data_IF_759085763306
#
_entry.id   IF_759085763306
#
_cell.length_a   1.000
_cell.length_b   1.000
_cell.length_c   1.000
_cell.angle_alpha   90.00
_cell.angle_beta   90.00
_cell.angle_gamma   90.00
#
_symmetry.space_group_name_H-M   'P 1'
#
loop_
_entity.id
_entity.type
_entity.pdbx_description
1 polymer ?
#
# COMPACT_ATOMS: atom_id res chain seq x y z
N UNK A 1 98.04 -37.24 -10.44
CA UNK A 1 96.82 -37.03 -11.40
C UNK A 1 95.42 -38.29 -11.07
N UNK A 2 94.61 -38.18 -10.13
CA UNK A 2 93.80 -39.48 -9.44
C UNK A 2 92.80 -38.57 -8.50
N UNK A 3 92.94 -37.90 -7.89
CA UNK A 3 92.04 -37.18 -6.92
C UNK A 3 90.78 -36.81 -7.05
N UNK A 4 90.51 -35.89 -8.34
CA UNK A 4 89.68 -35.29 -9.04
C UNK A 4 88.54 -36.20 -9.39
N UNK A 5 88.55 -37.55 -9.60
CA UNK A 5 87.38 -38.40 -9.94
C UNK A 5 86.32 -38.74 -8.96
N UNK A 6 87.02 -38.82 -8.05
CA UNK A 6 86.06 -39.37 -6.26
C UNK A 6 84.79 -38.26 -5.74
N UNK A 7 85.67 -36.90 -6.00
CA UNK A 7 85.23 -35.67 -5.46
C UNK A 7 83.53 -35.27 -5.96
N UNK A 8 83.79 -35.57 -7.26
CA UNK A 8 82.69 -35.17 -8.19
C UNK A 8 81.31 -36.37 -8.58
N UNK A 9 81.88 -37.43 -8.29
CA UNK A 9 80.66 -38.32 -7.87
C UNK A 9 79.75 -38.23 -6.45
N UNK A 10 80.86 -37.94 -5.53
CA UNK A 10 79.46 -37.44 -4.34
C UNK A 10 78.87 -36.42 -4.29
N UNK A 11 79.56 -35.43 -5.20
CA UNK A 11 79.02 -33.88 -5.19
C UNK A 11 77.05 -34.21 -6.12
N UNK A 12 77.73 -35.21 -7.01
CA UNK A 12 76.54 -35.66 -7.85
C UNK A 12 75.03 -36.39 -7.43
N UNK A 13 75.80 -37.01 -6.84
CA UNK A 13 74.83 -37.79 -5.67
C UNK A 13 73.80 -36.67 -4.97
N UNK A 14 74.53 -35.95 -3.67
CA UNK A 14 73.87 -35.28 -2.52
C UNK A 14 73.05 -34.23 -3.64
N UNK A 15 73.35 -33.72 -4.80
CA UNK A 15 72.54 -32.63 -6.02
C UNK A 15 70.82 -33.60 -6.21
N UNK A 16 71.60 -35.19 -6.42
CA UNK A 16 70.26 -35.62 -7.23
C UNK A 16 69.03 -35.83 -5.97
N UNK A 17 69.89 -36.36 -4.77
CA UNK A 17 68.53 -36.15 -3.59
C UNK A 17 68.21 -34.98 -2.88
N UNK A 18 68.79 -33.87 -2.93
CA UNK A 18 68.33 -31.88 -2.83
C UNK A 18 67.08 -32.09 -4.10
N UNK A 19 67.78 -32.46 -5.38
CA UNK A 19 66.78 -31.84 -6.10
C UNK A 19 65.22 -32.72 -6.34
N UNK A 20 65.48 -33.94 -6.00
CA UNK A 20 64.36 -34.98 -5.74
C UNK A 20 63.44 -34.54 -4.64
N UNK A 21 63.95 -34.06 -3.42
CA UNK A 21 63.24 -33.47 -2.47
C UNK A 21 62.87 -32.25 -2.11
N UNK A 22 63.37 -30.91 -2.97
CA UNK A 22 62.74 -30.29 -3.33
C UNK A 22 61.78 -29.73 -4.40
N UNK A 23 61.31 -30.79 -5.07
CA UNK A 23 60.64 -31.35 -6.01
C UNK A 23 59.48 -31.41 -5.41
N UNK A 24 59.49 -32.59 -4.46
CA UNK A 24 58.28 -33.72 -3.68
C UNK A 24 57.67 -32.41 -2.46
N UNK A 25 58.46 -31.85 -1.84
CA UNK A 25 58.12 -30.45 -1.19
C UNK A 25 57.06 -29.58 -2.05
N UNK A 26 57.74 -29.07 -3.09
CA UNK A 26 57.11 -28.18 -4.09
C UNK A 26 55.84 -28.48 -4.44
N UNK A 27 55.46 -30.16 -5.02
CA UNK A 27 54.44 -30.26 -4.95
C UNK A 27 53.27 -30.53 -3.76
N UNK A 28 53.67 -30.58 -2.51
CA UNK A 28 52.83 -31.09 -1.60
C UNK A 28 52.63 -28.93 -1.36
N UNK A 29 53.34 -28.01 -1.61
CA UNK A 29 53.13 -26.77 -1.32
C UNK A 29 51.71 -26.03 -2.15
N UNK A 30 52.21 -26.98 -3.31
CA UNK A 30 51.17 -26.31 -4.41
C UNK A 30 49.95 -26.94 -4.48
N UNK A 31 49.89 -28.18 -3.98
CA UNK A 31 48.75 -28.88 -3.59
C UNK A 31 47.79 -27.91 -2.40
N UNK A 32 48.64 -27.87 -1.45
CA UNK A 32 47.93 -27.09 -0.10
C UNK A 32 47.59 -25.37 -0.84
N UNK A 33 48.53 -25.22 -1.59
CA UNK A 33 47.82 -23.20 -2.13
C UNK A 33 46.93 -23.20 -3.05
N UNK A 34 46.83 -25.05 -4.02
CA UNK A 34 45.60 -24.97 -4.38
C UNK A 34 44.35 -25.38 -3.78
N UNK A 35 44.70 -25.99 -3.09
CA UNK A 35 42.98 -26.05 -2.06
C UNK A 35 42.91 -25.34 -1.04
N UNK A 36 43.84 -24.18 -0.78
CA UNK A 36 43.62 -23.01 0.25
C UNK A 36 42.95 -22.06 -0.51
N UNK A 37 43.74 -21.72 -2.33
CA UNK A 37 42.67 -21.07 -2.95
C UNK A 37 41.10 -21.15 -3.60
N UNK A 38 41.04 -22.86 -3.57
CA UNK A 38 39.64 -23.31 -3.94
C UNK A 38 38.67 -22.66 -2.70
N UNK A 39 39.26 -23.07 -1.49
CA UNK A 39 38.63 -22.95 -0.28
C UNK A 39 38.13 -21.08 -0.04
N UNK A 40 39.14 -20.25 -0.20
CA UNK A 40 38.84 -18.78 -0.36
C UNK A 40 38.14 -18.76 -1.84
N UNK A 41 38.13 -18.58 -2.79
CA UNK A 41 36.96 -18.96 -4.09
C UNK A 41 35.59 -19.28 -3.21
N UNK A 42 35.66 -20.26 -3.03
CA UNK A 42 34.20 -21.00 -2.40
C UNK A 42 33.42 -20.41 -1.55
N UNK A 43 34.70 -19.47 -0.19
CA UNK A 43 34.12 -18.67 0.41
C UNK A 43 33.83 -17.25 -0.11
N UNK A 44 34.35 -16.54 -0.77
CA UNK A 44 34.18 -15.41 -1.80
C UNK A 44 32.75 -15.51 -2.51
N UNK A 45 32.43 -16.59 -2.94
CA UNK A 45 31.31 -17.12 -3.86
C UNK A 45 30.02 -16.67 -3.22
N UNK A 46 30.84 -17.61 -1.77
CA UNK A 46 29.62 -17.91 -0.62
C UNK A 46 28.85 -16.24 0.17
N UNK A 47 30.21 -15.86 0.25
CA UNK A 47 29.60 -14.37 0.97
C UNK A 47 29.50 -13.32 -0.09
N UNK A 48 29.25 -13.20 -1.03
CA UNK A 48 28.52 -12.66 -2.26
C UNK A 48 27.00 -12.95 -2.32
N UNK A 49 27.19 -14.03 -2.50
CA UNK A 49 25.46 -14.82 -2.08
C UNK A 49 24.86 -14.56 -1.42
N UNK A 50 25.64 -14.55 0.05
CA UNK A 50 24.67 -14.01 1.36
C UNK A 50 24.14 -12.49 1.46
N UNK A 51 25.68 -11.72 0.81
CA UNK A 51 24.99 -10.38 0.31
C UNK A 51 24.06 -10.20 -0.44
N UNK A 52 24.11 -10.58 -1.49
CA UNK A 52 23.02 -10.71 -2.41
C UNK A 52 21.60 -10.54 -1.94
N UNK A 53 21.45 -11.45 -1.25
CA UNK A 53 20.19 -12.28 -0.82
C UNK A 53 19.50 -11.12 0.12
N UNK A 54 20.46 -10.68 1.54
CA UNK A 54 20.24 -9.69 2.40
C UNK A 54 19.82 -8.30 1.56
N UNK A 55 20.56 -8.10 0.43
CA UNK A 55 20.72 -6.78 -0.51
C UNK A 55 19.20 -6.92 -1.07
N UNK A 56 18.85 -8.03 -1.26
CA UNK A 56 17.66 -8.21 -2.07
C UNK A 56 16.35 -8.11 -0.95
N UNK A 57 16.48 -8.33 0.56
CA UNK A 57 15.49 -8.56 1.48
C UNK A 57 15.53 -7.24 1.84
N UNK A 58 16.43 -6.47 1.76
CA UNK A 58 16.70 -5.11 2.48
C UNK A 58 15.62 -4.22 1.35
N UNK A 59 15.83 -4.50 -0.14
CA UNK A 59 15.44 -3.46 -1.00
C UNK A 59 13.92 -3.74 -1.21
N UNK A 60 13.00 -5.25 -0.72
CA UNK A 60 11.52 -5.49 -0.45
C UNK A 60 11.02 -4.90 0.50
N UNK A 61 11.87 -4.90 1.67
CA UNK A 61 11.35 -4.16 2.81
C UNK A 61 11.49 -3.00 2.48
N UNK A 62 12.35 -2.03 1.69
CA UNK A 62 12.41 -0.21 1.43
C UNK A 62 11.00 -0.39 0.85
N UNK A 63 10.70 -1.40 -0.14
CA UNK A 63 9.52 -1.05 -1.24
C UNK A 63 8.06 -0.74 -0.51
N UNK A 64 7.90 -2.40 -0.22
CA UNK A 64 6.55 -2.42 1.14
C UNK A 64 6.96 -1.13 1.64
N UNK A 65 7.30 -0.81 2.60
CA UNK A 65 7.44 0.67 3.67
C UNK A 65 7.13 1.40 2.86
N UNK A 66 7.82 2.23 1.93
CA UNK A 66 7.20 3.16 0.98
C UNK A 66 5.92 2.71 0.30
N UNK A 67 5.38 1.77 -0.64
CA UNK A 67 4.41 1.62 -0.49
C UNK A 67 3.09 1.82 0.28
N UNK A 68 3.38 0.84 1.28
CA UNK A 68 2.30 1.21 2.44
C UNK A 68 2.22 2.79 2.85
N UNK A 69 3.20 3.50 3.15
CA UNK A 69 3.31 4.95 3.30
C UNK A 69 2.50 5.49 2.58
N UNK A 70 2.70 5.01 1.51
CA UNK A 70 2.19 6.36 -0.16
C UNK A 70 0.22 5.27 -0.13
N UNK A 71 0.22 4.56 0.56
CA UNK A 71 -0.92 4.23 0.32
C UNK A 71 -2.07 5.04 1.21
N UNK A 72 -1.26 4.79 2.56
CA UNK A 72 -2.01 5.37 3.57
C UNK A 72 -2.01 6.78 3.22
N UNK A 73 -1.20 7.37 2.71
CA UNK A 73 -1.46 8.84 2.51
C UNK A 73 -2.56 9.07 1.42
N UNK A 74 -2.51 8.30 0.81
CA UNK A 74 -3.86 7.91 -0.36
C UNK A 74 -5.24 8.23 -0.14
N UNK A 75 -5.48 7.17 0.94
CA UNK A 75 -6.56 7.17 1.90
C UNK A 75 -6.84 8.34 2.46
N UNK A 76 -5.63 8.76 3.36
CA UNK A 76 -6.18 10.00 4.16
C UNK A 76 -6.41 10.94 3.37
N UNK A 77 -5.76 11.47 1.96
CA UNK A 77 -6.69 12.05 1.06
C UNK A 77 -7.59 12.20 0.51
N UNK A 78 -8.08 10.78 0.08
CA UNK A 78 -9.19 10.25 -0.50
C UNK A 78 -10.16 10.67 0.79
N UNK A 79 -10.17 9.85 1.94
CA UNK A 79 -11.04 10.55 3.05
C UNK A 79 -11.19 12.03 3.34
N UNK A 80 -10.32 13.12 3.37
CA UNK A 80 -10.82 14.55 3.30
C UNK A 80 -11.22 14.77 2.09
N UNK A 81 -11.07 14.48 0.93
CA UNK A 81 -11.90 14.62 -0.61
C UNK A 81 -13.20 14.34 -0.09
N UNK A 82 -13.36 12.96 0.25
CA UNK A 82 -15.20 12.82 0.26
C UNK A 82 -15.70 13.41 1.46
N UNK A 83 -15.00 13.79 2.69
CA UNK A 83 -15.81 14.39 3.82
C UNK A 83 -15.80 15.96 3.35
N UNK A 84 -15.27 16.45 2.14
CA UNK A 84 -15.45 17.83 1.52
C UNK A 84 -17.19 17.56 1.01
N UNK A 85 -17.10 16.50 -0.25
CA UNK A 85 -18.02 16.68 -0.55
C UNK A 85 -19.52 16.07 0.67
N UNK A 86 -19.26 15.72 1.83
CA UNK A 86 -20.16 15.54 2.68
C UNK A 86 -20.53 16.32 3.28
N UNK A 87 -19.80 18.17 3.50
CA UNK A 87 -19.37 18.80 4.33
C UNK A 87 -19.96 20.24 3.35
N UNK A 88 -20.36 19.92 2.33
CA UNK A 88 -20.83 20.87 0.83
C UNK A 88 -22.26 20.71 0.70
N UNK A 89 -23.06 20.67 2.15
CA UNK A 89 -24.39 20.91 2.03
C UNK A 89 -24.89 22.28 2.46
N UNK A 90 -25.54 22.74 0.96
CA UNK A 90 -26.11 23.82 0.80
C UNK A 90 -25.22 25.05 -0.32
N UNK A 91 -23.87 24.23 -0.83
CA UNK A 91 -23.24 25.27 -1.50
C UNK A 91 -23.45 25.06 -3.15
N UNK A 92 -23.24 25.85 -3.37
CA UNK A 92 -23.64 25.60 -5.08
C UNK A 92 -23.72 24.48 -5.84
N UNK A 93 -24.10 23.90 -6.79
CA UNK A 93 -23.94 22.65 -7.32
C UNK A 93 -22.74 22.56 -8.59
N UNK A 94 -22.15 23.41 -8.51
CA UNK A 94 -20.62 23.49 -9.42
C UNK A 94 -19.72 23.20 -8.18
N UNK A 95 -19.48 23.64 -7.07
CA UNK A 95 -18.75 23.65 -5.99
C UNK A 95 -18.60 21.80 -5.31
N UNK A 96 -20.24 21.84 -5.32
CA UNK A 96 -20.62 20.27 -4.96
C UNK A 96 -19.69 19.42 -6.14
N UNK A 97 -19.98 19.85 -7.71
CA UNK A 97 -19.88 18.44 -8.57
C UNK A 97 -17.58 18.68 -8.37
N UNK A 98 -17.23 19.77 -8.32
CA UNK A 98 -15.95 20.22 -7.85
C UNK A 98 -15.27 18.86 -7.27
N UNK A 99 -15.80 19.34 -5.44
CA UNK A 99 -15.49 18.38 -4.43
C UNK A 99 -15.92 17.08 -4.84
N UNK A 100 -16.91 16.57 -5.62
CA UNK A 100 -17.19 15.16 -6.06
C UNK A 100 -15.92 14.63 -7.47
N UNK A 101 -15.06 15.26 -8.19
CA UNK A 101 -14.52 15.06 -9.35
C UNK A 101 -13.38 14.89 -8.28
N UNK A 102 -12.87 15.53 -7.38
CA UNK A 102 -11.50 15.72 -6.15
C UNK A 102 -11.72 14.39 -5.97
N UNK A 103 -12.74 14.00 -5.03
CA UNK A 103 -13.23 13.16 -4.31
C UNK A 103 -12.73 11.16 -5.53
N UNK A 104 -13.23 11.45 -6.73
CA UNK A 104 -12.95 10.43 -7.82
C UNK A 104 -11.16 10.51 -8.06
N UNK A 105 -10.97 11.75 -8.14
CA UNK A 105 -9.18 11.65 -8.36
C UNK A 105 -8.68 11.20 -7.03
N UNK A 106 -8.74 11.31 -5.90
CA UNK A 106 -8.23 10.57 -4.97
C UNK A 106 -8.55 9.19 -4.93
N UNK A 107 -9.80 8.72 -4.95
CA UNK A 107 -10.10 7.69 -5.03
C UNK A 107 -9.39 6.49 -6.21
N UNK A 108 -8.91 6.72 -7.20
CA UNK A 108 -8.39 6.19 -8.66
C UNK A 108 -7.14 6.41 -8.11
N UNK A 109 -6.14 7.73 -7.80
CA UNK A 109 -4.68 7.42 -6.83
C UNK A 109 -4.70 6.24 -5.74
N UNK A 110 -5.62 6.09 -4.55
CA UNK A 110 -5.63 5.48 -3.64
C UNK A 110 -5.53 3.64 -4.41
N UNK A 111 -6.52 3.88 -5.30
CA UNK A 111 -6.52 2.17 -6.49
C UNK A 111 -5.26 2.20 -7.43
N UNK A 112 -4.03 3.03 -7.69
CA UNK A 112 -3.19 2.72 -8.16
C UNK A 112 -2.40 2.24 -7.08
N UNK A 113 -2.08 3.23 -5.91
CA UNK A 113 -1.34 2.65 -4.67
C UNK A 113 -1.33 0.96 -4.48
N UNK A 114 -2.76 0.55 -4.16
CA UNK A 114 -3.23 -0.23 -3.98
C UNK A 114 -2.83 -1.45 -4.98
N UNK A 115 -2.59 -1.02 -6.33
CA UNK A 115 -2.29 -2.12 -7.22
C UNK A 115 -0.96 -2.74 -7.05
N UNK A 116 -0.12 -1.64 -6.58
CA UNK A 116 1.52 -1.84 -6.29
C UNK A 116 1.29 -3.12 -4.53
N UNK A 117 0.74 -2.29 -3.63
CA UNK A 117 0.57 -3.55 -2.41
C UNK A 117 -0.10 -5.11 -3.05
N UNK A 118 -0.81 -5.35 -3.70
CA UNK A 118 -1.19 -6.78 -4.46
C UNK A 118 0.05 -7.30 -4.70
N UNK A 119 0.75 -6.36 -5.23
CA UNK A 119 2.17 -7.21 -6.20
C UNK A 119 3.11 -7.30 -4.93
N UNK A 120 3.36 -6.61 -4.39
CA UNK A 120 4.60 -6.60 -3.18
C UNK A 120 4.23 -6.60 -2.08
N UNK A 121 3.00 -6.47 -1.34
CA UNK A 121 2.75 -6.75 -0.23
C UNK A 121 2.12 -8.41 0.24
N UNK A 122 2.12 -8.66 1.52
CA UNK A 122 1.35 -10.07 1.62
C UNK A 122 -0.32 -10.00 1.45
N UNK A 123 -0.71 -11.07 1.66
CA UNK A 123 -2.47 -10.72 1.17
C UNK A 123 -3.20 -10.76 1.99
N UNK A 124 -2.77 -11.08 3.51
CA UNK A 124 -3.82 -10.24 4.85
C UNK A 124 -3.80 -8.61 4.16
N UNK A 125 -2.66 -7.78 3.82
CA UNK A 125 -2.83 -6.46 3.72
C UNK A 125 -3.55 -6.02 2.51
N UNK A 126 -3.27 -6.91 1.37
CA UNK A 126 -4.02 -6.62 0.69
C UNK A 126 -5.47 -6.33 0.66
N UNK A 127 -5.86 -7.98 0.79
CA UNK A 127 -7.34 -7.97 1.59
C UNK A 127 -8.07 -6.70 2.26
N UNK A 128 -7.16 -5.95 3.54
CA UNK A 128 -7.79 -5.00 4.14
C UNK A 128 -7.47 -4.29 3.30
N UNK A 129 -6.61 -3.78 2.03
CA UNK A 129 -6.60 -2.61 1.19
C UNK A 129 -7.94 -2.41 0.59
N UNK A 130 -8.47 -3.53 -0.40
CA UNK A 130 -9.38 -3.62 -0.82
C UNK A 130 -10.45 -3.54 -0.12
N UNK A 131 -11.02 -3.57 0.87
CA UNK A 131 -11.60 -3.79 2.11
C UNK A 131 -11.80 -2.25 2.36
N UNK A 132 -11.08 -1.40 2.18
CA UNK A 132 -11.11 -0.42 2.49
C UNK A 132 -11.35 1.29 1.20
N UNK A 133 -11.01 0.62 0.16
CA UNK A 133 -11.09 0.90 -0.91
C UNK A 133 -12.52 0.44 -1.45
N UNK A 134 -13.30 -0.14 -1.10
CA UNK A 134 -14.77 -0.65 -1.19
C UNK A 134 -15.96 -0.11 -0.37
N UNK A 135 -14.82 0.14 1.00
CA UNK A 135 -15.72 1.09 2.05
C UNK A 135 -15.71 2.72 1.76
N UNK A 136 -14.48 3.08 1.17
CA UNK A 136 -14.86 4.75 0.82
C UNK A 136 -15.95 4.88 -0.37
N UNK A 137 -15.48 4.36 -1.61
CA UNK A 137 -16.60 4.40 -2.72
C UNK A 137 -18.05 3.79 -2.20
N UNK A 138 -18.13 2.90 -1.08
CA UNK A 138 -19.62 2.78 -0.90
C UNK A 138 -19.87 4.04 -0.32
N UNK A 139 -19.33 4.64 0.20
CA UNK A 139 -19.64 5.82 1.00
C UNK A 139 -19.95 7.19 0.29
N UNK A 140 -18.96 7.24 -0.97
CA UNK A 140 -19.25 8.62 -1.81
C UNK A 140 -20.05 8.18 -2.19
N UNK A 141 -20.97 6.73 -2.49
CA UNK A 141 -22.04 6.54 -3.60
C UNK A 141 -23.37 6.70 -2.70
N UNK A 142 -23.50 6.63 -1.49
CA UNK A 142 -24.01 6.99 -0.43
C UNK A 142 -24.58 8.56 -0.61
N UNK A 143 -23.14 9.26 -0.06
CA UNK A 143 -23.55 10.89 -0.02
C UNK A 143 -24.18 11.21 -1.61
N UNK A 144 -24.12 10.71 -2.52
CA UNK A 144 -24.72 10.92 -3.86
C UNK A 144 -25.87 10.44 -3.77
N UNK A 145 -26.18 9.36 -3.18
CA UNK A 145 -27.76 9.09 -3.14
C UNK A 145 -28.71 10.66 -1.91
N UNK A 146 -27.89 10.39 -0.77
CA UNK A 146 -28.60 11.46 0.18
C UNK A 146 -28.98 12.71 -0.47
N UNK A 147 -27.71 13.06 -1.47
CA UNK A 147 -28.26 14.51 -2.08
C UNK A 147 -29.24 14.68 -3.38
N UNK A 148 -29.25 13.40 -4.22
CA UNK A 148 -30.00 13.03 -4.97
C UNK A 148 -31.58 13.08 -4.63
N UNK A 149 -31.88 12.49 -2.88
CA UNK A 149 -33.41 12.72 -2.35
C UNK A 149 -33.49 14.25 -1.98
N UNK A 150 -32.34 15.06 -1.20
CA UNK A 150 -32.01 16.12 -1.05
C UNK A 150 -32.84 17.61 -2.47
N UNK A 151 -32.25 17.11 -3.01
CA UNK A 151 -32.55 17.95 -4.54
C UNK A 151 -34.27 17.75 -4.65
N UNK A 152 -34.91 15.71 -4.73
CA UNK A 152 -36.29 15.76 -5.19
C UNK A 152 -37.07 16.41 -4.23
N UNK A 153 -36.91 16.50 -2.73
CA UNK A 153 -37.16 17.25 -1.55
C UNK A 153 -37.52 18.93 -1.81
N UNK A 154 -36.06 19.88 -2.31
CA UNK A 154 -36.59 20.70 -3.20
C UNK A 154 -37.41 21.12 -4.05
N UNK A 155 -37.09 19.79 -5.28
CA UNK A 155 -38.02 19.97 -6.00
C UNK A 155 -39.60 20.21 -5.76
N UNK A 156 -40.06 19.34 -4.79
CA UNK A 156 -41.24 18.81 -4.56
C UNK A 156 -41.93 20.58 -3.76
N UNK A 157 -40.89 21.10 -3.05
CA UNK A 157 -41.27 22.16 -1.85
C UNK A 157 -41.15 23.39 -3.05
N UNK A 158 -40.88 23.54 -4.38
CA UNK A 158 -40.64 24.42 -5.25
C UNK A 158 -41.82 24.68 -5.60
N UNK A 159 -42.29 23.33 -6.33
CA UNK A 159 -43.62 22.54 -6.86
C UNK A 159 -44.81 22.85 -6.00
N UNK A 160 -44.76 22.50 -5.03
CA UNK A 160 -45.61 23.33 -3.79
C UNK A 160 -46.23 24.84 -3.82
N UNK A 161 -45.23 25.19 -3.57
CA UNK A 161 -45.15 27.20 -3.47
C UNK A 161 -46.09 27.73 -4.78
N UNK A 162 -45.61 27.18 -6.13
CA UNK A 162 -45.85 27.52 -7.54
C UNK A 162 -47.66 27.09 -7.59
N UNK A 163 -47.85 25.98 -7.01
CA UNK A 163 -49.31 25.15 -7.29
C UNK A 163 -49.77 26.42 -6.23
N UNK A 164 -49.43 26.69 -5.04
CA UNK A 164 -50.40 27.37 -3.85
C UNK A 164 -50.39 29.30 -4.45
N UNK A 165 -49.18 29.56 -5.35
CA UNK A 165 -49.39 30.83 -5.84
C UNK A 165 -50.20 30.95 -7.01
N UNK A 166 -50.54 29.89 -7.47
CA UNK A 166 -51.61 29.45 -8.68
C UNK A 166 -52.88 29.37 -8.10
N UNK A 167 -53.11 29.17 -7.05
CA UNK A 167 -54.58 28.97 -6.35
C UNK A 167 -55.01 29.69 -5.69
N UNK A 168 -54.43 30.47 -5.10
CA UNK A 168 -54.84 32.31 -4.57
C UNK A 168 -55.91 32.80 -5.34
N UNK A 169 -57.02 33.31 -5.59
CA UNK A 169 -57.60 33.60 -4.42
C UNK A 169 -59.23 32.73 -3.73
N UNK A 170 -59.21 31.29 -4.73
CA UNK A 170 -60.59 31.46 -4.60
C UNK A 170 -60.79 29.59 -4.45
N UNK A 171 -59.80 28.75 -4.16
CA UNK A 171 -60.01 27.41 -3.94
C UNK A 171 -60.24 27.00 -1.83
N UNK A 172 -61.25 26.56 -1.67
CA UNK A 172 -60.77 26.01 -0.32
C UNK A 172 -59.72 25.45 0.15
N UNK A 173 -59.65 25.37 1.32
CA UNK A 173 -58.27 24.74 1.93
C UNK A 173 -58.58 22.88 1.72
N UNK A 174 -57.87 22.39 1.13
CA UNK A 174 -57.43 21.66 0.85
C UNK A 174 -56.77 20.22 2.04
N UNK A 175 -57.27 19.55 2.87
CA UNK A 175 -56.42 18.77 4.10
C UNK A 175 -55.29 18.43 3.57
N UNK A 176 -54.17 19.32 3.77
CA UNK A 176 -52.50 19.24 3.61
C UNK A 176 -52.22 19.05 4.66
N UNK A 177 -53.07 18.97 5.94
CA UNK A 177 -51.79 18.60 7.25
C UNK A 177 -51.47 17.03 7.25
N UNK A 178 -52.68 16.19 6.72
CA UNK A 178 -52.45 14.69 6.86
C UNK A 178 -50.93 14.03 6.29
N UNK A 179 -50.04 14.98 4.68
CA UNK A 179 -49.39 14.43 4.27
C UNK A 179 -48.17 14.90 5.19
N UNK A 180 -48.08 15.89 5.52
CA UNK A 180 -47.09 16.70 6.58
C UNK A 180 -46.87 16.07 7.49
N UNK A 181 -47.65 15.29 8.73
CA UNK A 181 -47.97 14.80 9.50
C UNK A 181 -47.37 13.18 9.40
N UNK A 182 -47.28 12.49 8.13
CA UNK A 182 -46.85 10.95 7.88
C UNK A 182 -45.24 11.28 7.94
N UNK A 183 -45.24 12.36 6.88
CA UNK A 183 -43.48 12.22 6.65
C UNK A 183 -42.26 12.97 7.85
N UNK A 184 -43.03 13.43 8.53
CA UNK A 184 -42.51 13.69 9.91
C UNK A 184 -42.51 12.71 11.35
N UNK A 185 -43.20 12.01 11.54
CA UNK A 185 -43.26 10.86 12.04
C UNK A 185 -42.19 9.75 11.75
N UNK A 186 -41.16 9.77 10.99
CA UNK A 186 -40.52 8.88 11.30
C UNK A 186 -39.67 9.29 12.11
N UNK A 187 -39.01 8.27 12.81
CA UNK A 187 -38.35 8.17 14.53
C UNK A 187 -36.87 8.34 14.47
N UNK A 188 -36.04 9.58 14.68
CA UNK A 188 -34.65 9.49 15.09
C UNK A 188 -33.68 9.41 13.47
N UNK A 189 -33.64 10.07 12.99
CA UNK A 189 -32.27 10.65 11.91
C UNK A 189 -31.09 10.45 13.26
N UNK A 190 -30.57 9.85 13.43
CA UNK A 190 -28.89 9.81 13.73
C UNK A 190 -28.20 10.40 12.92
N UNK A 191 -27.50 11.36 12.75
CA UNK A 191 -26.48 11.15 11.77
C UNK A 191 -25.37 10.19 11.80
N UNK A 192 -25.26 9.56 10.62
CA UNK A 192 -24.66 8.05 10.60
C UNK A 192 -23.04 8.16 10.70
N UNK A 193 -22.19 9.40 11.28
CA UNK A 193 -21.28 9.40 11.58
C UNK A 193 -20.50 9.32 12.98
N UNK A 194 -21.83 9.18 13.85
CA UNK A 194 -21.73 8.62 15.09
C UNK A 194 -21.77 7.06 15.45
N UNK A 195 -22.59 6.77 14.87
CA UNK A 195 -22.53 4.73 14.21
C UNK A 195 -20.94 4.68 14.00
N UNK A 196 -20.66 5.49 13.02
CA UNK A 196 -19.11 4.73 12.78
C UNK A 196 -18.15 4.82 14.18
N UNK A 197 -17.96 5.84 14.56
CA UNK A 197 -17.29 5.86 15.15
C UNK A 197 -17.19 5.29 16.70
N UNK A 198 -18.58 4.80 16.78
CA UNK A 198 -18.93 3.58 17.86
C UNK A 198 -18.28 2.25 17.64
N UNK A 199 -18.62 2.08 16.16
CA UNK A 199 -18.77 0.56 16.08
C UNK A 199 -16.42 0.57 15.48
N UNK A 200 -16.02 1.43 15.28
CA UNK A 200 -14.49 1.72 15.08
C UNK A 200 -13.58 1.20 16.05
N UNK A 201 -14.10 2.31 17.35
CA UNK A 201 -13.77 2.33 19.04
C UNK A 201 -14.18 0.92 19.67
N UNK A 202 -15.11 -0.25 18.91
CA UNK A 202 -14.90 -1.16 19.63
C UNK A 202 -14.22 -2.32 18.86
N UNK A 203 -14.16 -2.28 17.90
CA UNK A 203 -13.50 -4.23 16.90
C UNK A 203 -11.87 -3.54 16.62
N UNK A 204 -11.38 -2.37 17.30
CA UNK A 204 -9.89 -2.36 17.25
C UNK A 204 -9.51 -1.41 18.71
N UNK A 205 -9.68 -1.83 19.90
CA UNK A 205 -9.34 -1.45 20.90
C UNK A 205 -7.55 -1.34 20.84
N UNK A 206 -6.93 -1.61 20.19
CA UNK A 206 -5.40 -1.44 20.27
C UNK A 206 -4.56 -0.84 19.16
N UNK A 207 -5.28 -0.04 18.84
CA UNK A 207 -4.41 0.88 17.67
C UNK A 207 -4.39 2.39 18.21
N UNK A 208 -4.65 2.67 19.42
CA UNK A 208 -4.72 3.73 19.73
C UNK A 208 -4.03 4.02 20.95
#
# INVERSE_FOLDING_TARGET
>A
MALAGIGAIAAAGVALVGVSGALLVGRWQMKAAMQQAQKTYDAAVDAVRSSAIEARAQWVREIRRESYSAFLLAMDTTQIAIEEVSTEHGSPNEEIAAARKDALIALAALRRQFAIIQIEGPDPVAESASNIIDTLNKYLRRSDRLRAVGRHQAQIEAAYRHADDSFGQNSPPLRLRTVHEMVMQRPHYRPGWESLRETTRTEFPQIL
#
